data_IF_152129793019
#
_entry.id   IF_152129793019
#
_cell.length_a   1.000
_cell.length_b   1.000
_cell.length_c   1.000
_cell.angle_alpha   90.00
_cell.angle_beta   90.00
_cell.angle_gamma   90.00
#
_symmetry.space_group_name_H-M   'P 1'
#
loop_
_entity.id
_entity.type
_entity.pdbx_description
1 polymer ?
#
# COMPACT_ATOMS: atom_id res chain seq x y z
N UNK A 1 14.27 -11.59 -1.03
CA UNK A 1 14.11 -10.83 -2.46
C UNK A 1 12.05 -11.38 -2.70
N UNK A 2 11.24 -10.95 -2.90
CA UNK A 2 10.08 -11.32 -3.04
C UNK A 2 10.02 -10.72 -4.47
N UNK A 3 8.66 -12.01 -4.57
CA UNK A 3 8.01 -12.05 -5.82
C UNK A 3 6.48 -12.34 -5.95
N UNK A 4 5.95 -11.93 -7.09
CA UNK A 4 4.71 -10.94 -6.96
C UNK A 4 3.91 -12.19 -8.78
N UNK A 5 2.93 -12.72 -8.33
CA UNK A 5 2.46 -12.93 -10.13
C UNK A 5 1.27 -12.63 -9.94
N UNK A 6 0.39 -13.17 -11.43
CA UNK A 6 -0.91 -12.70 -11.89
C UNK A 6 -1.21 -13.75 -12.40
N UNK A 7 -2.21 -14.99 -11.86
CA UNK A 7 -2.48 -16.13 -12.78
C UNK A 7 -4.06 -15.84 -13.41
N UNK A 8 -4.15 -16.01 -14.79
CA UNK A 8 -5.73 -15.86 -14.99
C UNK A 8 -5.99 -17.56 -14.94
N UNK A 9 -7.35 -17.91 -14.38
CA UNK A 9 -7.58 -19.43 -14.94
C UNK A 9 -8.09 -19.69 -16.11
N UNK A 10 -8.53 -20.78 -16.79
CA UNK A 10 -9.09 -21.15 -17.61
C UNK A 10 -10.54 -20.86 -17.48
N UNK A 11 -10.84 -20.95 -16.24
CA UNK A 11 -12.67 -20.22 -16.20
C UNK A 11 -12.50 -18.47 -16.17
N UNK A 12 -11.38 -18.09 -16.31
CA UNK A 12 -11.32 -16.62 -16.51
C UNK A 12 -11.21 -15.47 -15.02
N UNK A 13 -11.44 -16.31 -14.21
CA UNK A 13 -10.63 -16.06 -12.61
C UNK A 13 -8.92 -15.57 -12.81
N UNK A 14 -9.19 -14.20 -11.86
CA UNK A 14 -7.84 -13.74 -11.74
C UNK A 14 -7.13 -14.23 -10.23
N UNK A 15 -6.29 -14.54 -10.11
CA UNK A 15 -5.48 -14.87 -8.77
C UNK A 15 -4.31 -14.12 -8.79
N UNK A 16 -4.16 -13.85 -7.73
CA UNK A 16 -2.86 -12.59 -7.22
C UNK A 16 -2.31 -13.82 -6.29
N UNK A 17 -0.52 -13.82 -6.12
CA UNK A 17 -0.04 -14.12 -5.29
C UNK A 17 1.32 -13.92 -5.20
N UNK A 18 2.27 -13.62 -3.96
CA UNK A 18 3.07 -13.35 -4.03
C UNK A 18 4.50 -14.30 -2.76
N UNK A 19 5.61 -14.69 -2.60
CA UNK A 19 5.99 -14.80 -1.31
C UNK A 19 6.63 -12.90 -0.58
N UNK A 20 6.29 -13.55 0.48
CA UNK A 20 6.99 -12.60 1.56
C UNK A 20 8.52 -13.23 2.06
N UNK A 21 9.79 -12.43 1.42
CA UNK A 21 11.10 -12.85 1.93
C UNK A 21 11.62 -11.53 2.16
N UNK A 22 11.31 -11.07 3.18
CA UNK A 22 12.47 -10.12 3.99
C UNK A 22 13.48 -10.84 5.11
N UNK A 23 14.39 -9.84 5.60
CA UNK A 23 15.66 -10.56 6.15
C UNK A 23 15.81 -10.38 7.60
N UNK A 24 14.32 -10.21 8.17
CA UNK A 24 13.47 -10.44 8.95
C UNK A 24 12.78 -11.10 9.47
N UNK A 25 12.08 -11.71 10.28
CA UNK A 25 10.93 -12.46 10.95
C UNK A 25 9.67 -11.61 11.01
N UNK A 26 8.93 -11.59 10.19
CA UNK A 26 7.33 -11.16 10.18
C UNK A 26 6.33 -12.10 10.34
N UNK A 27 5.79 -11.58 11.64
CA UNK A 27 4.30 -12.54 12.53
C UNK A 27 3.29 -11.78 11.72
N UNK A 28 2.59 -11.59 9.86
CA UNK A 28 2.04 -11.23 10.11
C UNK A 28 0.61 -12.00 10.16
N UNK A 29 -0.54 -11.02 10.66
CA UNK A 29 -1.68 -11.53 10.57
C UNK A 29 -2.98 -11.37 9.42
N UNK A 30 -4.39 -12.00 9.97
CA UNK A 30 -5.08 -11.38 8.56
C UNK A 30 -5.84 -10.49 8.99
N UNK A 31 -5.75 -9.34 8.26
CA UNK A 31 -6.54 -8.18 8.62
C UNK A 31 -7.63 -7.53 7.71
N UNK A 32 -9.19 -7.22 8.50
CA UNK A 32 -10.11 -6.99 7.34
C UNK A 32 -10.19 -5.03 7.95
N UNK A 33 -9.91 -4.27 7.01
CA UNK A 33 -10.31 -3.04 7.12
C UNK A 33 -11.26 -2.66 6.31
N UNK A 34 -12.93 -2.17 7.09
CA UNK A 34 -13.76 -1.51 6.46
C UNK A 34 -13.68 -0.69 5.68
N UNK A 35 -14.86 -0.57 5.13
CA UNK A 35 -15.45 0.91 4.65
C UNK A 35 -15.37 2.07 5.55
N UNK A 36 -14.98 3.64 5.18
CA UNK A 36 -14.83 4.66 6.02
C UNK A 36 -13.74 4.38 7.16
N UNK A 37 -13.14 3.44 7.63
CA UNK A 37 -12.12 3.51 7.83
C UNK A 37 -11.06 4.41 8.28
N UNK A 38 -11.09 5.30 9.75
CA UNK A 38 -9.87 6.40 9.30
C UNK A 38 -8.74 6.32 9.87
N UNK A 39 -7.73 6.48 9.48
CA UNK A 39 -6.11 6.84 9.81
C UNK A 39 -5.85 8.18 9.84
N UNK A 40 -4.45 8.46 10.68
CA UNK A 40 -3.84 9.13 10.53
C UNK A 40 -2.77 8.75 9.42
N UNK A 41 -2.25 9.34 8.28
CA UNK A 41 -1.38 9.24 7.57
C UNK A 41 0.21 8.96 8.64
N UNK A 42 1.09 8.57 8.24
CA UNK A 42 2.54 7.82 9.23
C UNK A 42 3.35 9.54 8.88
N UNK A 43 2.66 10.55 8.20
CA UNK A 43 3.60 11.97 8.33
C UNK A 43 2.80 13.08 8.86
N UNK A 44 1.74 12.32 9.73
CA UNK A 44 0.52 13.15 10.58
C UNK A 44 0.11 14.27 10.14
N UNK A 45 0.31 14.68 8.67
CA UNK A 45 -0.29 15.61 7.94
C UNK A 45 -1.68 15.40 7.13
N UNK A 46 -1.96 14.26 7.24
CA UNK A 46 -3.66 13.85 6.51
C UNK A 46 -4.05 13.00 6.86
N UNK A 47 -5.45 13.09 7.61
CA UNK A 47 -6.31 12.28 7.66
C UNK A 47 -7.28 11.59 6.07
N UNK A 48 -6.83 9.78 6.46
CA UNK A 48 -7.33 9.47 5.69
C UNK A 48 -8.85 8.48 5.93
N UNK A 49 -9.64 8.50 5.01
CA UNK A 49 -10.72 7.80 5.23
C UNK A 49 -11.04 6.76 4.08
N UNK A 50 -10.63 5.42 4.30
CA UNK A 50 -11.38 3.98 3.02
C UNK A 50 -12.34 4.57 2.58
N UNK A 51 -12.15 4.25 1.28
CA UNK A 51 -13.77 4.08 0.29
C UNK A 51 -13.88 2.39 -0.03
N UNK A 52 -13.04 2.03 0.41
CA UNK A 52 -13.44 0.18 0.16
C UNK A 52 -12.74 -0.51 1.51
N UNK A 53 -13.72 -1.55 1.55
CA UNK A 53 -13.53 -2.68 2.45
C UNK A 53 -11.89 -3.61 2.17
N UNK A 54 -11.10 -3.79 2.70
CA UNK A 54 -10.15 -4.50 1.97
C UNK A 54 -9.49 -5.54 3.28
N UNK A 55 -9.01 -6.87 2.63
CA UNK A 55 -8.26 -7.63 3.76
C UNK A 55 -7.23 -8.13 3.15
N UNK A 56 -6.22 -8.09 3.99
CA UNK A 56 -4.53 -8.72 3.84
C UNK A 56 -3.92 -9.00 4.65
N UNK A 57 -2.45 -9.48 4.43
CA UNK A 57 -1.63 -9.68 5.52
C UNK A 57 -1.20 -8.73 6.14
N UNK A 58 -1.29 -8.52 7.23
CA UNK A 58 -0.57 -7.19 7.85
C UNK A 58 0.04 -7.18 9.40
N UNK A 59 0.30 -6.67 9.90
CA UNK A 59 0.90 -6.12 11.57
C UNK A 59 0.31 -5.46 12.05
N UNK A 60 0.15 -5.53 13.46
CA UNK A 60 -0.61 -4.89 14.32
C UNK A 60 0.50 -3.94 15.16
N UNK A 61 0.24 -2.83 14.31
CA UNK A 61 0.94 -1.36 14.39
C UNK A 61 0.15 -0.40 14.16
N UNK A 62 0.28 0.89 14.78
CA UNK A 62 -0.57 2.39 15.26
C UNK A 62 0.08 2.73 14.00
N UNK A 63 -0.68 3.21 12.96
CA UNK A 63 -1.76 2.27 11.92
C UNK A 63 -1.14 0.93 11.61
N UNK A 64 -2.34 -0.15 11.97
CA UNK A 64 -1.99 -1.44 11.08
C UNK A 64 -1.49 -1.20 9.00
N UNK A 65 -0.28 -2.06 9.61
CA UNK A 65 0.59 -1.70 8.27
C UNK A 65 0.20 -3.54 7.22
N UNK A 66 -0.23 -3.19 6.37
CA UNK A 66 -0.37 -4.17 5.23
C UNK A 66 1.10 -4.29 4.26
N UNK A 67 1.39 -5.61 4.23
CA UNK A 67 2.21 -6.45 3.34
C UNK A 67 1.49 -6.31 2.08
N UNK A 68 0.51 -6.97 1.88
CA UNK A 68 -0.31 -7.27 0.93
C UNK A 68 -1.94 -7.23 1.45
N UNK A 69 -2.66 -7.13 0.19
CA UNK A 69 -4.02 -7.19 0.26
C UNK A 69 -5.30 -7.51 -0.78
N UNK A 70 -6.39 -7.77 -1.02
CA UNK A 70 -7.30 -7.29 -1.92
C UNK A 70 -8.06 -6.60 -1.33
N UNK A 71 -8.88 -5.60 -2.30
CA UNK A 71 -10.45 -4.90 -1.63
C UNK A 71 -11.13 -5.27 -2.39
N UNK A 72 -12.70 -5.12 -2.19
CA UNK A 72 -13.84 -5.44 -2.28
C UNK A 72 -14.26 -5.15 -4.23
N UNK A 73 -13.51 -4.39 -4.72
CA UNK A 73 -13.16 -4.00 -6.29
C UNK A 73 -12.26 -5.05 -7.12
N UNK A 74 -11.52 -5.67 -5.95
CA UNK A 74 -10.95 -7.02 -6.73
C UNK A 74 -9.41 -6.42 -6.98
N UNK A 75 -9.23 -5.41 -7.14
CA UNK A 75 -8.03 -4.31 -7.05
C UNK A 75 -6.83 -5.18 -5.88
N UNK A 76 -5.29 -5.89 -6.42
CA UNK A 76 -5.20 -6.46 -5.14
C UNK A 76 -3.72 -5.48 -5.23
N UNK A 77 -2.70 -5.16 -3.74
CA UNK A 77 -1.94 -4.49 -3.96
C UNK A 77 -0.78 -5.25 -2.56
N UNK A 78 0.54 -5.27 -3.38
CA UNK A 78 1.47 -5.74 -2.55
C UNK A 78 3.16 -4.91 -2.19
N UNK A 79 3.58 -4.99 -1.18
CA UNK A 79 4.87 -4.51 -1.12
C UNK A 79 5.85 -5.54 -1.60
N UNK A 80 6.97 -5.38 -2.22
CA UNK A 80 8.06 -5.81 -2.49
C UNK A 80 9.15 -5.53 -1.68
N UNK A 81 9.62 -6.11 -1.19
CA UNK A 81 11.28 -5.52 -0.65
C UNK A 81 11.95 -6.10 -1.50
N UNK A 82 12.55 -4.35 -2.22
CA UNK A 82 13.92 -4.84 -2.86
C UNK A 82 15.18 -3.20 -2.48
N UNK A 83 16.01 -4.30 -1.81
CA UNK A 83 16.49 -3.22 -0.78
C UNK A 83 17.81 -2.43 -1.89
N UNK A 84 17.94 -1.03 -1.41
CA UNK A 84 19.04 -0.32 -2.43
C UNK A 84 18.20 0.17 -3.82
N UNK A 85 17.20 -0.24 -4.20
CA UNK A 85 16.68 0.23 -5.38
C UNK A 85 15.41 1.13 -5.40
N UNK A 86 14.91 1.84 -4.24
CA UNK A 86 13.93 2.26 -4.35
C UNK A 86 14.35 3.43 -3.50
N UNK A 87 13.61 4.35 -4.33
CA UNK A 87 14.25 6.14 -4.06
C UNK A 87 12.72 6.43 -3.44
N UNK A 88 12.93 7.27 -2.88
CA UNK A 88 11.89 8.37 -1.57
C UNK A 88 12.22 9.71 -1.72
N UNK A 89 11.45 10.53 -1.33
CA UNK A 89 11.23 12.11 -1.91
C UNK A 89 11.58 12.30 -0.43
N UNK A 90 12.88 12.62 -0.34
CA UNK A 90 13.47 12.96 1.36
C UNK A 90 12.61 14.67 1.35
N UNK A 91 12.04 14.35 2.91
CA UNK A 91 10.97 15.12 3.62
C UNK A 91 12.16 16.04 4.30
N UNK A 92 13.46 16.10 4.56
CA UNK A 92 14.26 16.80 5.50
C UNK A 92 15.29 17.88 4.63
N UNK A 93 15.72 18.14 3.36
CA UNK A 93 17.24 19.11 3.22
C UNK A 93 15.65 20.25 2.29
N UNK A 94 15.86 21.12 3.26
CA UNK A 94 15.66 22.46 3.29
C UNK A 94 15.59 23.09 1.93
N UNK A 95 16.21 22.61 0.50
CA UNK A 95 16.27 23.50 -0.66
C UNK A 95 15.40 23.00 -1.52
N UNK A 96 14.36 21.85 -1.31
CA UNK A 96 13.54 21.25 -2.28
C UNK A 96 12.04 22.13 -2.52
N UNK A 97 11.66 22.74 -3.52
CA UNK A 97 10.81 23.71 -4.05
C UNK A 97 9.25 22.95 -3.07
N UNK A 98 8.75 24.18 -1.94
CA UNK A 98 7.29 22.76 -1.18
C UNK A 98 6.16 22.19 -2.40
N UNK A 99 6.55 20.86 -2.34
CA UNK A 99 5.85 19.75 -3.10
C UNK A 99 3.89 20.22 -2.66
N UNK A 100 3.31 20.84 -2.94
CA UNK A 100 2.23 20.52 -2.28
C UNK A 100 1.49 19.29 -2.60
N UNK A 101 2.24 18.23 -3.10
CA UNK A 101 1.84 16.54 -2.75
C UNK A 101 1.73 16.17 -1.45
N UNK A 102 0.56 15.40 -0.78
CA UNK A 102 0.78 15.17 0.62
C UNK A 102 1.66 14.50 0.26
N UNK A 103 2.60 13.97 1.74
CA UNK A 103 2.98 12.64 1.63
C UNK A 103 2.60 11.30 2.50
N UNK A 104 2.68 10.09 1.71
CA UNK A 104 2.17 9.11 1.87
C UNK A 104 4.04 8.07 2.42
N UNK A 105 4.39 7.80 3.41
CA UNK A 105 5.46 6.62 3.88
C UNK A 105 4.94 5.41 2.76
N UNK A 106 6.31 5.06 2.35
CA UNK A 106 6.04 3.89 1.70
C UNK A 106 5.26 2.42 2.69
N UNK A 107 5.87 2.65 3.75
CA UNK A 107 5.31 1.45 4.39
C UNK A 107 3.44 1.51 4.93
N UNK A 108 3.16 2.58 4.19
CA UNK A 108 1.60 2.52 4.33
C UNK A 108 0.88 2.68 2.51
N UNK A 109 1.61 2.69 2.10
CA UNK A 109 1.17 2.96 0.68
C UNK A 109 0.28 1.76 0.45
N UNK A 110 0.07 0.56 0.44
CA UNK A 110 -0.54 -0.50 0.74
C UNK A 110 -2.10 -0.54 1.31
N UNK A 111 -1.80 -0.41 2.30
CA UNK A 111 -3.14 0.13 2.83
C UNK A 111 -3.75 1.36 2.00
N UNK A 112 -2.97 2.26 1.60
CA UNK A 112 -3.79 3.90 1.03
C UNK A 112 -4.14 3.26 -0.50
N UNK A 113 -3.49 2.55 -0.99
CA UNK A 113 -4.28 2.31 -2.37
C UNK A 113 -5.64 0.89 -2.30
N UNK A 114 -5.28 0.46 -1.41
CA UNK A 114 -6.52 -0.94 -1.40
C UNK A 114 -7.67 0.04 -1.17
N UNK A 115 -7.54 0.69 0.12
CA UNK A 115 -8.72 1.78 0.81
C UNK A 115 -9.07 2.88 -0.40
N UNK A 116 -8.31 3.14 -1.10
CA UNK A 116 -9.16 4.56 -1.90
C UNK A 116 -9.00 4.23 -3.53
N UNK A 117 -8.30 2.91 -4.16
CA UNK A 117 -8.48 3.01 -5.61
C UNK A 117 -9.00 1.60 -5.68
N UNK A 118 -9.85 1.47 -7.11
CA UNK A 118 -11.00 0.36 -7.64
C UNK A 118 -9.58 -0.38 -8.28
N UNK A 119 -9.15 0.18 -8.83
CA UNK A 119 -8.28 -0.61 -10.02
C UNK A 119 -7.06 -0.18 -10.27
N UNK A 120 -5.95 -0.92 -11.10
CA UNK A 120 -4.42 -0.68 -10.97
C UNK A 120 -4.60 0.85 -11.55
N UNK A 121 -5.47 1.17 -12.69
CA UNK A 121 -5.59 2.06 -13.36
C UNK A 121 -5.85 3.78 -12.73
N UNK A 122 -6.39 3.28 -11.53
CA UNK A 122 -6.66 4.53 -10.36
C UNK A 122 -5.60 4.82 -9.64
N UNK A 123 -5.28 3.84 -9.22
CA UNK A 123 -3.78 3.26 -8.15
C UNK A 123 -2.71 4.20 -9.25
N UNK A 124 -2.28 3.97 -10.41
CA UNK A 124 -1.34 4.82 -11.22
C UNK A 124 -1.88 6.22 -11.06
N UNK A 125 -2.67 6.59 -11.80
CA UNK A 125 -3.33 7.93 -11.17
C UNK A 125 -3.12 9.18 -9.85
N UNK A 126 -3.53 7.91 -8.79
CA UNK A 126 -3.67 8.56 -7.89
C UNK A 126 -1.89 8.68 -6.85
N UNK A 127 -1.01 7.68 -7.54
CA UNK A 127 0.70 7.77 -7.57
C UNK A 127 1.04 9.18 -8.07
N UNK A 128 0.76 9.42 -9.00
CA UNK A 128 1.16 10.47 -9.86
C UNK A 128 0.50 12.55 -8.29
N UNK A 129 -0.55 12.35 -7.74
CA UNK A 129 -1.09 13.04 -6.67
C UNK A 129 -0.68 12.86 -5.50
N UNK A 130 0.70 12.50 -5.19
CA UNK A 130 1.38 12.45 -3.56
C UNK A 130 2.73 12.08 -3.98
N UNK A 131 3.14 12.25 -2.48
CA UNK A 131 4.60 12.15 -3.09
C UNK A 131 5.20 10.58 -1.91
N UNK A 132 5.63 9.81 -2.39
CA UNK A 132 6.08 8.75 -0.99
C UNK A 132 7.22 8.79 -0.85
N UNK A 133 7.57 8.95 0.60
CA UNK A 133 8.86 9.54 1.98
C UNK A 133 8.96 8.20 2.50
#
# INVERSE_FOLDING_TARGET
MCTAITIRTSQGNTCFGRTMDFSYPLDPELYISPRGYEWNNLAATHRIRSRYSFIGAAQDLPPVIFADGVNEMGFAAAVLYFPGYAKYDDSGSGDIPEDPRPPIAAIELVSFLLGLCASVRQAASMLDTIRIV
#
